data_IF_474204519773
#
_entry.id   IF_474204519773
#
_cell.length_a   1.000
_cell.length_b   1.000
_cell.length_c   1.000
_cell.angle_alpha   90.00
_cell.angle_beta   90.00
_cell.angle_gamma   90.00
#
_symmetry.space_group_name_H-M   'P 1'
#
loop_
_entity.id
_entity.type
_entity.pdbx_description
1 polymer ?
#
# COMPACT_ATOMS: atom_id res chain seq x y z
N UNK A 1 31.68 -54.47 -27.15
CA UNK A 1 32.28 -55.09 -28.60
C UNK A 1 31.41 -55.46 -29.27
N UNK A 2 31.27 -54.77 -30.35
CA UNK A 2 30.44 -55.92 -31.54
C UNK A 2 31.50 -54.87 -32.98
N UNK A 3 32.10 -56.50 -32.82
CA UNK A 3 32.01 -56.67 -35.01
C UNK A 3 32.07 -55.40 -35.90
N UNK A 4 33.04 -54.15 -35.49
CA UNK A 4 33.30 -52.97 -36.87
C UNK A 4 34.01 -54.04 -37.74
N UNK A 5 34.06 -54.55 -38.76
CA UNK A 5 34.89 -55.61 -39.21
C UNK A 5 34.03 -55.77 -40.80
N UNK A 6 33.17 -55.19 -40.75
CA UNK A 6 32.18 -55.55 -42.05
C UNK A 6 32.79 -54.90 -43.88
N UNK A 7 33.09 -55.71 -44.61
CA UNK A 7 33.63 -55.14 -45.53
C UNK A 7 33.09 -54.54 -46.65
N UNK A 8 32.02 -54.57 -46.14
CA UNK A 8 30.37 -53.48 -47.05
C UNK A 8 29.51 -53.07 -45.60
N UNK A 9 29.13 -51.92 -45.94
CA UNK A 9 28.01 -51.81 -44.78
C UNK A 9 27.17 -51.39 -45.08
N UNK A 10 25.90 -51.19 -46.22
CA UNK A 10 24.82 -50.80 -46.24
C UNK A 10 24.29 -49.53 -45.28
N UNK A 11 23.98 -48.08 -45.65
CA UNK A 11 24.03 -46.86 -45.36
C UNK A 11 22.86 -46.40 -45.57
N UNK A 12 21.69 -46.92 -45.05
CA UNK A 12 20.20 -46.31 -44.84
C UNK A 12 19.98 -45.02 -45.65
N UNK A 13 19.11 -44.68 -45.68
CA UNK A 13 18.38 -42.96 -46.02
C UNK A 13 18.68 -42.38 -44.55
N UNK A 14 18.59 -40.93 -44.96
CA UNK A 14 18.73 -40.88 -43.84
C UNK A 14 20.08 -41.35 -42.59
N UNK A 15 20.81 -41.87 -43.00
CA UNK A 15 21.96 -42.26 -42.12
C UNK A 15 23.53 -41.71 -42.23
N UNK A 16 24.05 -41.84 -41.45
CA UNK A 16 25.34 -41.27 -41.80
C UNK A 16 26.56 -42.62 -40.95
N UNK A 17 27.52 -42.78 -41.30
CA UNK A 17 28.72 -43.29 -40.66
C UNK A 17 29.88 -42.35 -40.58
N UNK A 18 31.09 -42.66 -39.88
CA UNK A 18 32.25 -42.14 -39.66
C UNK A 18 33.44 -43.04 -40.81
N UNK A 19 34.28 -42.70 -41.42
CA UNK A 19 35.43 -43.67 -41.81
C UNK A 19 36.68 -42.86 -41.53
N UNK A 20 37.63 -43.81 -40.88
CA UNK A 20 39.24 -42.82 -40.68
C UNK A 20 39.99 -43.63 -41.74
N UNK A 21 40.29 -42.82 -42.78
CA UNK A 21 42.06 -43.17 -43.34
C UNK A 21 43.13 -43.44 -42.84
N UNK A 22 43.31 -44.51 -42.52
CA UNK A 22 44.82 -44.56 -41.85
C UNK A 22 46.29 -43.93 -42.45
N UNK A 23 46.13 -43.89 -44.18
CA UNK A 23 47.35 -43.10 -44.44
C UNK A 23 47.35 -41.71 -44.44
N UNK A 24 45.89 -40.86 -44.15
CA UNK A 24 45.99 -39.52 -43.94
C UNK A 24 45.91 -39.01 -43.06
N UNK A 25 45.06 -40.15 -42.02
CA UNK A 25 44.95 -39.97 -40.28
C UNK A 25 43.55 -38.90 -40.26
N UNK A 26 42.60 -38.94 -41.84
CA UNK A 26 41.27 -37.93 -41.95
C UNK A 26 40.03 -38.80 -41.90
N UNK A 27 39.13 -38.68 -40.47
CA UNK A 27 37.87 -38.91 -40.45
C UNK A 27 37.16 -38.55 -40.63
N UNK A 28 36.46 -38.90 -42.41
CA UNK A 28 35.31 -38.21 -42.98
C UNK A 28 34.03 -38.80 -42.60
N UNK A 29 33.14 -38.02 -43.20
CA UNK A 29 31.45 -38.56 -43.10
C UNK A 29 31.11 -39.14 -44.36
N UNK A 30 30.31 -40.41 -44.34
CA UNK A 30 29.64 -40.91 -45.30
C UNK A 30 27.94 -41.05 -45.18
N UNK A 31 27.42 -40.28 -46.18
CA UNK A 31 25.57 -40.08 -45.70
C UNK A 31 25.38 -41.24 -46.82
N UNK A 32 24.08 -41.62 -46.22
CA UNK A 32 23.19 -42.55 -47.11
C UNK A 32 22.34 -41.91 -47.61
N UNK A 33 21.25 -42.53 -48.80
CA UNK A 33 21.57 -43.88 -49.43
C UNK A 33 22.78 -44.57 -50.18
N UNK A 34 23.72 -45.37 -49.38
CA UNK A 34 24.72 -45.50 -50.00
C UNK A 34 25.46 -46.94 -49.19
N UNK A 35 25.62 -47.71 -50.60
CA UNK A 35 26.35 -49.14 -49.96
C UNK A 35 28.52 -48.38 -49.58
N UNK A 36 28.48 -48.67 -48.50
CA UNK A 36 29.93 -48.40 -48.12
C UNK A 36 31.19 -49.61 -48.14
N UNK A 37 31.91 -49.43 -49.33
CA UNK A 37 32.99 -50.75 -49.45
C UNK A 37 34.20 -50.13 -48.61
N UNK A 38 34.55 -50.38 -47.74
CA UNK A 38 35.39 -50.10 -46.48
C UNK A 38 37.35 -50.79 -47.36
N UNK A 39 37.83 -49.65 -47.70
CA UNK A 39 39.26 -50.04 -48.42
C UNK A 39 40.16 -50.85 -47.64
N UNK A 40 41.08 -51.22 -47.72
CA UNK A 40 42.75 -52.10 -46.84
C UNK A 40 42.82 -51.14 -45.99
N UNK A 41 42.79 -49.62 -46.13
CA UNK A 41 43.33 -48.53 -45.68
C UNK A 41 42.64 -47.69 -44.68
N UNK A 42 41.35 -48.35 -44.43
CA UNK A 42 40.18 -47.58 -43.90
C UNK A 42 39.56 -48.26 -42.62
N UNK A 43 39.20 -47.25 -41.65
CA UNK A 43 38.59 -48.11 -40.37
C UNK A 43 37.21 -46.75 -40.24
N UNK A 44 35.78 -48.38 -40.18
CA UNK A 44 35.08 -47.59 -39.79
C UNK A 44 34.97 -47.23 -38.05
N UNK A 45 35.03 -45.50 -37.59
CA UNK A 45 34.55 -45.54 -36.32
C UNK A 45 33.06 -45.46 -35.64
N UNK A 46 32.69 -45.10 -36.23
CA UNK A 46 31.27 -45.34 -35.68
C UNK A 46 29.89 -46.23 -37.36
N UNK A 47 29.51 -46.69 -36.88
CA UNK A 47 28.08 -47.45 -37.23
C UNK A 47 27.04 -46.82 -37.79
N UNK A 48 26.62 -47.09 -38.84
CA UNK A 48 25.11 -46.10 -39.10
C UNK A 48 24.64 -45.52 -38.57
N UNK A 49 24.30 -44.72 -38.01
CA UNK A 49 23.79 -43.65 -36.98
C UNK A 49 22.72 -42.73 -37.89
N UNK A 50 21.47 -42.70 -37.24
CA UNK A 50 20.66 -42.15 -37.89
C UNK A 50 20.82 -40.61 -37.74
N UNK A 51 20.16 -39.90 -39.10
CA UNK A 51 20.52 -38.11 -38.78
C UNK A 51 19.79 -37.03 -37.93
N UNK A 52 20.14 -36.72 -37.37
CA UNK A 52 19.31 -35.83 -36.30
C UNK A 52 18.01 -35.02 -37.34
N UNK A 53 17.08 -35.15 -36.56
CA UNK A 53 15.38 -34.31 -37.40
C UNK A 53 15.33 -33.71 -35.84
N UNK A 54 15.72 -32.06 -36.56
CA UNK A 54 14.97 -30.77 -35.67
C UNK A 54 13.21 -30.33 -36.72
N UNK A 55 12.80 -30.44 -35.67
CA UNK A 55 11.12 -30.42 -36.14
C UNK A 55 11.04 -28.89 -36.21
N UNK A 56 10.18 -27.86 -36.67
CA UNK A 56 9.76 -26.59 -36.14
C UNK A 56 9.94 -26.09 -35.57
N UNK A 57 9.64 -26.53 -34.09
CA UNK A 57 8.94 -26.12 -32.61
C UNK A 57 10.38 -27.04 -31.32
N UNK A 58 10.99 -27.47 -32.30
CA UNK A 58 12.00 -28.37 -31.58
C UNK A 58 13.03 -27.69 -31.85
N UNK A 59 14.83 -27.53 -31.04
CA UNK A 59 15.93 -27.41 -31.35
C UNK A 59 17.26 -28.17 -31.13
N UNK A 60 18.16 -28.23 -31.16
CA UNK A 60 19.10 -28.88 -30.26
C UNK A 60 20.49 -28.22 -30.42
N UNK A 61 21.11 -28.52 -29.56
CA UNK A 61 22.60 -27.32 -28.97
C UNK A 61 23.94 -28.66 -29.56
N UNK A 62 25.28 -28.08 -30.43
CA UNK A 62 25.73 -28.79 -30.67
C UNK A 62 26.85 -28.50 -30.75
N UNK A 63 27.90 -28.79 -29.32
CA UNK A 63 29.25 -28.51 -29.13
C UNK A 63 30.43 -28.75 -30.26
N UNK A 64 31.17 -27.79 -30.51
CA UNK A 64 32.71 -28.00 -31.62
C UNK A 64 31.66 -28.33 -33.21
N UNK A 65 30.49 -26.81 -32.97
CA UNK A 65 30.14 -26.92 -34.48
C UNK A 65 31.66 -26.50 -36.15
N UNK A 66 30.88 -27.50 -37.19
CA UNK A 66 31.53 -27.37 -38.39
C UNK A 66 31.52 -25.66 -38.76
N UNK A 67 32.69 -25.46 -39.53
CA UNK A 67 32.99 -23.68 -39.63
C UNK A 67 31.91 -23.89 -41.23
N UNK A 68 30.91 -23.03 -41.45
CA UNK A 68 30.81 -22.80 -42.90
C UNK A 68 31.22 -21.18 -43.36
N UNK A 69 31.07 -21.43 -44.53
CA UNK A 69 31.50 -20.09 -45.45
C UNK A 69 30.33 -19.10 -45.26
N UNK A 70 30.19 -18.45 -46.84
CA UNK A 70 29.47 -17.08 -46.26
C UNK A 70 27.98 -17.51 -47.27
N UNK A 71 28.30 -19.01 -48.19
CA UNK A 71 27.37 -19.72 -48.93
C UNK A 71 26.48 -20.51 -47.93
N UNK A 72 27.02 -21.11 -46.56
CA UNK A 72 26.62 -22.00 -45.88
C UNK A 72 27.35 -23.74 -46.27
N UNK A 73 28.39 -23.46 -46.77
CA UNK A 73 29.09 -24.32 -47.26
C UNK A 73 30.28 -25.08 -46.14
N UNK A 74 30.71 -26.22 -45.65
CA UNK A 74 31.54 -26.46 -44.92
C UNK A 74 32.93 -26.07 -45.19
N UNK A 75 33.47 -25.58 -44.38
CA UNK A 75 35.05 -25.15 -44.55
C UNK A 75 35.79 -26.60 -44.38
N UNK A 76 36.35 -26.94 -45.21
CA UNK A 76 37.55 -28.24 -45.31
C UNK A 76 38.62 -28.04 -44.92
N UNK A 77 39.71 -28.58 -44.56
CA UNK A 77 41.12 -28.15 -44.20
C UNK A 77 41.86 -28.67 -45.73
N UNK A 78 43.24 -28.57 -45.55
CA UNK A 78 44.00 -28.88 -46.77
C UNK A 78 44.04 -30.74 -46.88
N UNK A 79 43.43 -31.34 -45.80
CA UNK A 79 43.69 -32.85 -45.57
C UNK A 79 41.80 -33.52 -46.14
N UNK A 80 40.84 -32.06 -46.14
CA UNK A 80 39.27 -32.48 -46.63
C UNK A 80 39.28 -32.90 -45.11
N UNK A 81 39.14 -32.47 -44.25
CA UNK A 81 38.44 -32.92 -42.96
C UNK A 81 37.76 -31.51 -42.80
N UNK A 82 36.72 -31.58 -42.02
CA UNK A 82 35.75 -30.58 -42.13
C UNK A 82 36.51 -29.77 -40.59
N UNK A 83 36.55 -28.47 -40.69
CA UNK A 83 36.88 -27.44 -39.91
C UNK A 83 36.07 -27.34 -39.04
N UNK A 84 36.30 -27.52 -37.69
CA UNK A 84 35.50 -26.86 -36.59
C UNK A 84 35.86 -26.20 -35.74
N UNK A 85 34.54 -25.94 -34.71
CA UNK A 85 35.08 -24.22 -34.36
C UNK A 85 34.94 -24.70 -32.43
N UNK A 86 36.44 -25.10 -32.26
CA UNK A 86 36.01 -25.72 -31.06
C UNK A 86 36.02 -25.26 -29.90
N UNK A 87 35.40 -25.36 -29.11
CA UNK A 87 34.87 -24.94 -27.52
C UNK A 87 33.87 -23.95 -27.75
N UNK A 88 32.92 -23.91 -28.83
CA UNK A 88 31.72 -23.11 -29.52
C UNK A 88 30.63 -24.06 -29.36
N UNK A 89 29.88 -23.22 -29.66
CA UNK A 89 28.14 -23.90 -29.45
C UNK A 89 27.32 -23.56 -30.47
N UNK A 90 26.24 -24.54 -31.25
CA UNK A 90 25.43 -24.17 -32.46
C UNK A 90 24.26 -24.58 -31.88
N UNK A 91 23.26 -23.96 -31.50
CA UNK A 91 21.96 -23.65 -32.02
C UNK A 91 21.24 -24.30 -33.45
N UNK A 92 21.13 -25.73 -33.57
CA UNK A 92 20.48 -25.80 -34.77
C UNK A 92 18.69 -26.16 -34.63
N UNK A 93 18.04 -24.99 -35.18
CA UNK A 93 16.56 -25.20 -35.50
C UNK A 93 15.89 -25.98 -36.54
N UNK A 94 15.02 -26.08 -36.65
CA UNK A 94 14.38 -26.69 -38.09
C UNK A 94 14.93 -26.59 -39.78
N UNK A 95 15.71 -27.64 -39.80
CA UNK A 95 16.04 -27.54 -40.88
C UNK A 95 15.93 -29.02 -41.35
N UNK A 96 16.75 -29.31 -42.58
CA UNK A 96 16.48 -31.00 -43.29
C UNK A 96 17.61 -31.93 -42.47
N UNK A 97 17.06 -33.29 -42.28
CA UNK A 97 17.60 -34.23 -41.51
C UNK A 97 19.45 -33.97 -41.73
N UNK A 98 20.04 -33.70 -40.50
CA UNK A 98 21.57 -33.18 -40.84
C UNK A 98 22.35 -34.69 -39.91
N UNK A 99 23.55 -34.86 -40.65
CA UNK A 99 24.58 -35.25 -39.68
C UNK A 99 25.31 -34.90 -39.07
N UNK A 100 26.11 -35.55 -37.95
CA UNK A 100 26.70 -35.08 -37.12
C UNK A 100 28.65 -35.51 -37.93
N UNK A 101 29.11 -34.10 -37.85
CA UNK A 101 30.43 -34.62 -38.51
C UNK A 101 31.26 -35.08 -37.57
N UNK A 102 32.78 -35.42 -37.95
CA UNK A 102 33.65 -35.97 -36.83
C UNK A 102 33.89 -34.85 -35.80
N UNK A 103 33.45 -35.26 -34.81
CA UNK A 103 33.71 -34.13 -33.46
C UNK A 103 32.92 -32.95 -33.22
N UNK A 104 32.17 -32.97 -33.88
CA UNK A 104 30.69 -32.56 -33.35
C UNK A 104 30.55 -33.46 -32.57
N UNK A 105 29.69 -33.25 -30.90
CA UNK A 105 28.84 -33.72 -30.24
C UNK A 105 27.30 -33.12 -29.85
N UNK A 106 26.28 -34.00 -29.82
CA UNK A 106 25.07 -33.27 -29.42
C UNK A 106 25.21 -33.14 -27.70
N UNK A 107 25.41 -31.65 -27.53
CA UNK A 107 24.99 -31.24 -26.09
C UNK A 107 24.17 -30.85 -25.11
N UNK A 108 22.81 -31.03 -26.35
CA UNK A 108 21.34 -31.27 -26.05
C UNK A 108 20.69 -31.60 -26.90
N UNK A 109 20.08 -32.82 -26.31
CA UNK A 109 19.33 -33.75 -27.51
C UNK A 109 17.95 -32.93 -28.27
N UNK A 110 17.06 -33.16 -29.02
CA UNK A 110 15.89 -32.28 -29.83
C UNK A 110 15.35 -32.27 -28.49
N UNK A 111 14.88 -31.05 -28.41
CA UNK A 111 13.90 -30.19 -27.36
C UNK A 111 13.48 -29.64 -27.82
N UNK A 112 12.51 -29.33 -26.97
CA UNK A 112 11.16 -28.08 -27.49
C UNK A 112 11.16 -27.08 -27.34
N UNK A 113 11.18 -25.65 -27.54
CA UNK A 113 11.07 -24.47 -28.02
C UNK A 113 9.90 -23.70 -27.08
N UNK A 114 10.71 -23.24 -25.98
CA UNK A 114 9.91 -22.46 -25.14
C UNK A 114 8.62 -21.38 -25.45
N UNK A 115 7.35 -22.02 -25.59
CA UNK A 115 6.06 -21.37 -25.91
C UNK A 115 5.83 -20.56 -24.30
N UNK A 116 5.43 -19.34 -24.81
CA UNK A 116 5.05 -18.27 -23.71
C UNK A 116 3.60 -17.85 -23.97
N UNK A 117 3.19 -18.06 -23.01
CA UNK A 117 1.56 -17.43 -23.38
C UNK A 117 1.54 -16.09 -22.92
N UNK A 118 0.46 -15.42 -23.30
CA UNK A 118 0.22 -14.48 -22.68
C UNK A 118 0.26 -14.28 -20.96
N UNK A 119 0.60 -13.03 -20.53
CA UNK A 119 0.91 -12.76 -19.28
C UNK A 119 1.99 -13.31 -18.35
N UNK A 120 2.81 -13.92 -19.22
CA UNK A 120 4.21 -15.05 -19.35
C UNK A 120 5.40 -14.24 -19.97
N UNK A 121 6.70 -14.19 -18.76
CA UNK A 121 7.49 -13.43 -19.72
C UNK A 121 8.56 -14.36 -19.10
N UNK A 122 10.16 -14.10 -20.04
CA UNK A 122 11.59 -15.01 -19.22
C UNK A 122 11.96 -13.65 -18.95
N UNK A 123 12.77 -13.59 -17.87
CA UNK A 123 14.27 -13.05 -17.60
C UNK A 123 15.42 -13.37 -18.39
N UNK A 124 15.95 -12.59 -19.08
CA UNK A 124 16.79 -12.78 -20.06
C UNK A 124 18.21 -12.22 -19.74
N UNK A 125 19.52 -12.85 -19.98
CA UNK A 125 20.77 -11.96 -19.48
C UNK A 125 21.82 -11.94 -20.85
N UNK A 126 22.16 -11.14 -21.18
CA UNK A 126 23.24 -11.11 -21.94
C UNK A 126 25.13 -11.86 -21.63
N UNK A 127 25.29 -12.59 -21.48
CA UNK A 127 26.53 -13.36 -21.42
C UNK A 127 27.72 -12.30 -21.98
N UNK A 128 27.56 -11.96 -23.32
CA UNK A 128 28.38 -11.35 -23.97
C UNK A 128 27.74 -10.12 -24.85
N UNK A 129 28.62 -9.20 -24.94
CA UNK A 129 28.24 -8.21 -26.42
C UNK A 129 27.45 -9.05 -27.11
N UNK A 130 26.47 -8.22 -27.75
CA UNK A 130 26.33 -8.74 -29.12
C UNK A 130 24.71 -8.25 -29.83
N UNK A 131 24.61 -8.14 -30.85
CA UNK A 131 23.35 -6.95 -30.98
C UNK A 131 22.37 -8.41 -31.51
N UNK A 132 21.46 -8.21 -31.19
CA UNK A 132 19.87 -9.05 -31.22
C UNK A 132 19.11 -8.67 -32.90
N UNK A 133 18.81 -9.72 -33.13
CA UNK A 133 17.76 -10.03 -34.31
C UNK A 133 17.07 -8.43 -34.64
N UNK A 134 16.52 -7.93 -33.79
CA UNK A 134 16.21 -6.45 -33.56
C UNK A 134 16.66 -5.12 -33.73
N UNK A 135 18.11 -5.45 -33.87
CA UNK A 135 19.15 -4.07 -34.30
C UNK A 135 19.48 -3.70 -32.66
N UNK A 136 18.97 -4.54 -32.12
CA UNK A 136 19.28 -3.88 -30.25
C UNK A 136 20.59 -4.14 -29.83
N UNK A 137 22.16 -2.91 -30.12
CA UNK A 137 23.08 -3.51 -29.22
C UNK A 137 22.71 -4.04 -27.65
N UNK A 138 23.28 -5.38 -27.45
CA UNK A 138 23.26 -5.62 -26.02
C UNK A 138 24.48 -6.02 -25.34
N UNK A 139 24.34 -5.31 -24.09
CA UNK A 139 25.56 -5.69 -23.34
C UNK A 139 25.81 -6.64 -22.29
N UNK A 140 27.13 -7.49 -21.89
CA UNK A 140 26.97 -8.25 -21.46
C UNK A 140 26.71 -7.80 -20.00
N UNK A 141 25.75 -8.60 -18.91
CA UNK A 141 25.21 -8.52 -18.01
C UNK A 141 23.74 -7.47 -18.16
N UNK A 142 23.38 -7.03 -19.15
CA UNK A 142 22.25 -6.30 -19.50
C UNK A 142 21.01 -7.28 -19.22
N UNK A 143 20.23 -7.27 -18.41
CA UNK A 143 18.61 -8.31 -18.22
C UNK A 143 17.84 -7.05 -19.36
N UNK A 144 16.81 -8.27 -19.54
CA UNK A 144 15.40 -7.78 -20.54
C UNK A 144 14.43 -8.95 -20.34
N UNK A 145 13.25 -8.73 -20.63
CA UNK A 145 12.21 -9.50 -20.56
C UNK A 145 11.65 -9.66 -22.28
N UNK A 146 11.40 -11.26 -22.56
CA UNK A 146 10.91 -11.65 -23.36
C UNK A 146 9.01 -12.37 -23.53
N UNK A 147 8.40 -11.29 -23.33
CA UNK A 147 6.93 -11.01 -23.37
C UNK A 147 6.04 -12.12 -23.92
N UNK A 148 5.30 -12.96 -23.71
CA UNK A 148 4.77 -13.34 -23.87
C UNK A 148 3.07 -12.79 -24.64
N UNK A 149 2.75 -13.21 -25.62
CA UNK A 149 2.51 -14.34 -26.61
C UNK A 149 3.97 -14.39 -27.06
N UNK A 150 4.68 -15.45 -27.62
CA UNK A 150 5.73 -15.62 -28.43
C UNK A 150 6.65 -16.83 -28.24
N UNK A 151 7.13 -17.27 -28.98
CA UNK A 151 7.88 -18.53 -28.81
C UNK A 151 9.38 -18.38 -29.01
N UNK A 152 10.31 -18.43 -27.51
CA UNK A 152 11.55 -18.47 -27.58
C UNK A 152 12.25 -18.71 -28.18
N UNK A 153 13.23 -18.37 -29.13
CA UNK A 153 14.58 -18.77 -29.76
C UNK A 153 16.17 -18.70 -28.72
N UNK A 154 16.74 -19.85 -28.01
CA UNK A 154 17.49 -19.61 -27.50
C UNK A 154 18.64 -19.33 -28.54
N UNK A 155 19.37 -18.53 -27.93
CA UNK A 155 20.79 -18.41 -28.28
C UNK A 155 22.03 -18.69 -27.27
N UNK A 156 23.47 -18.68 -27.54
CA UNK A 156 24.19 -19.00 -26.98
C UNK A 156 25.03 -17.66 -26.28
N UNK A 157 24.56 -16.44 -26.33
CA UNK A 157 24.84 -15.28 -26.08
C UNK A 157 23.71 -14.78 -24.71
N UNK A 158 22.72 -15.84 -24.85
CA UNK A 158 21.94 -15.40 -23.78
C UNK A 158 21.27 -16.23 -22.95
N UNK A 159 21.29 -16.03 -21.56
CA UNK A 159 20.93 -16.84 -20.39
C UNK A 159 19.68 -16.57 -20.05
N UNK A 160 18.75 -17.51 -19.94
CA UNK A 160 17.62 -17.36 -19.11
C UNK A 160 17.80 -17.85 -17.72
N UNK A 161 17.55 -16.57 -16.97
CA UNK A 161 16.99 -16.62 -15.50
C UNK A 161 16.36 -16.92 -14.76
N UNK A 162 15.28 -16.59 -15.44
CA UNK A 162 13.82 -17.31 -14.81
C UNK A 162 12.89 -16.80 -15.59
N UNK A 163 11.27 -17.58 -14.82
CA UNK A 163 10.21 -17.58 -15.92
C UNK A 163 9.44 -16.50 -14.72
N UNK A 164 8.64 -15.53 -15.21
CA UNK A 164 7.90 -14.55 -14.69
C UNK A 164 6.45 -14.28 -14.88
N UNK A 165 5.49 -14.31 -14.01
CA UNK A 165 4.05 -14.21 -14.47
C UNK A 165 3.60 -12.51 -14.00
N UNK A 166 2.47 -11.98 -14.77
CA UNK A 166 2.27 -10.79 -14.93
C UNK A 166 1.22 -11.15 -13.18
N UNK A 167 1.68 -9.58 -12.71
CA UNK A 167 0.59 -9.72 -11.42
C UNK A 167 -0.53 -9.02 -12.01
N UNK A 168 -1.58 -9.49 -11.28
CA UNK A 168 -3.27 -8.61 -11.30
C UNK A 168 -3.22 -7.39 -10.41
N UNK A 169 -3.41 -6.58 -10.81
CA UNK A 169 -3.51 -5.43 -10.28
C UNK A 169 -5.04 -4.95 -10.24
N UNK A 170 -5.93 -5.60 -9.04
CA UNK A 170 -7.42 -5.02 -8.99
C UNK A 170 -7.28 -3.67 -9.01
N UNK A 171 -9.30 -3.45 -9.13
CA UNK A 171 -9.75 -1.96 -8.85
C UNK A 171 -9.11 -2.01 -7.31
N UNK A 172 -9.45 -0.58 -7.13
CA UNK A 172 -8.98 0.17 -5.61
C UNK A 172 -7.12 -0.65 -4.96
N UNK A 173 -7.00 -1.20 -5.78
CA UNK A 173 -5.47 -1.48 -5.86
C UNK A 173 -4.09 -1.19 -6.93
N UNK A 174 -2.86 -0.48 -5.90
CA UNK A 174 -1.89 -0.79 -6.56
C UNK A 174 -0.47 -1.43 -6.77
N UNK A 175 0.18 -1.48 -7.54
CA UNK A 175 1.50 -2.00 -7.18
C UNK A 175 2.69 -1.28 -6.77
N UNK A 176 2.87 -1.57 -5.53
CA UNK A 176 4.14 -1.15 -4.97
C UNK A 176 5.58 -1.69 -5.75
N UNK A 177 6.65 -0.66 -6.45
CA UNK A 177 7.51 -1.11 -6.51
C UNK A 177 8.80 -0.39 -6.84
N UNK A 178 10.27 -0.76 -6.60
CA UNK A 178 11.43 -0.53 -6.64
C UNK A 178 12.24 -0.49 -7.87
N UNK A 179 13.24 -0.07 -8.14
CA UNK A 179 14.44 0.51 -8.79
C UNK A 179 15.30 -0.76 -8.30
N UNK A 180 15.85 -1.75 -9.12
CA UNK A 180 16.83 -2.52 -8.41
C UNK A 180 18.41 -1.55 -9.02
N UNK A 181 18.07 -0.58 -10.21
CA UNK A 181 19.10 -0.07 -10.75
C UNK A 181 18.62 1.24 -11.51
N UNK A 182 19.34 2.17 -12.08
CA UNK A 182 18.91 3.24 -13.12
C UNK A 182 18.41 2.66 -14.37
N UNK A 183 17.17 2.79 -14.60
CA UNK A 183 16.48 2.86 -15.63
C UNK A 183 15.44 3.83 -16.36
N UNK A 184 15.21 3.39 -17.54
CA UNK A 184 13.61 3.63 -17.98
C UNK A 184 12.64 2.90 -18.48
N UNK A 185 11.85 3.09 -17.30
CA UNK A 185 10.68 2.61 -17.08
C UNK A 185 9.34 2.50 -18.46
N UNK A 186 8.53 1.25 -18.44
CA UNK A 186 7.56 1.78 -19.47
C UNK A 186 6.77 2.90 -20.21
N UNK A 187 6.44 3.89 -19.37
CA UNK A 187 6.76 5.02 -19.81
C UNK A 187 7.10 6.01 -19.91
N UNK A 188 9.05 5.77 -20.14
CA UNK A 188 9.76 6.43 -20.83
C UNK A 188 10.27 7.30 -19.41
N UNK A 189 9.66 7.24 -18.18
CA UNK A 189 10.22 7.93 -17.25
C UNK A 189 11.89 7.46 -16.78
N UNK A 190 13.05 8.49 -16.21
CA UNK A 190 13.96 7.61 -15.76
C UNK A 190 13.85 7.44 -14.36
N UNK A 191 13.78 6.23 -13.88
CA UNK A 191 13.97 5.33 -12.42
C UNK A 191 15.49 5.52 -11.88
N UNK A 192 16.20 5.90 -10.79
CA UNK A 192 17.03 5.88 -10.21
C UNK A 192 16.91 4.97 -9.32
N UNK A 193 17.83 3.89 -8.98
CA UNK A 193 18.42 2.80 -8.15
C UNK A 193 17.76 3.08 -6.84
N UNK A 194 16.75 2.11 -6.30
CA UNK A 194 15.94 2.32 -4.75
C UNK A 194 15.10 3.41 -4.51
N UNK A 195 14.45 4.83 -5.85
CA UNK A 195 13.28 4.56 -6.24
C UNK A 195 11.93 3.77 -5.99
N UNK A 196 10.74 4.12 -5.38
CA UNK A 196 9.95 3.50 -5.44
C UNK A 196 8.93 4.66 -6.04
N UNK A 197 7.73 3.72 -6.25
CA UNK A 197 6.65 4.22 -6.68
C UNK A 197 5.76 3.44 -7.15
N UNK A 198 4.04 3.65 -7.49
CA UNK A 198 3.26 2.88 -7.43
C UNK A 198 2.69 2.91 -8.83
N UNK A 199 2.13 1.88 -9.67
CA UNK A 199 1.54 1.18 -10.39
C UNK A 199 -0.04 1.15 -10.15
N UNK A 200 -0.96 2.27 -10.89
CA UNK A 200 -2.40 2.45 -10.25
C UNK A 200 -3.41 1.73 -11.55
N UNK A 201 -2.29 0.89 -12.95
CA UNK A 201 -3.08 0.80 -13.71
C UNK A 201 -4.09 -0.52 -13.61
N UNK A 202 -5.24 -1.10 -13.73
CA UNK A 202 -6.14 -2.15 -13.44
C UNK A 202 -5.51 -3.11 -14.44
N UNK A 203 -5.26 -4.49 -14.36
CA UNK A 203 -5.16 -5.36 -14.90
C UNK A 203 -3.34 -6.16 -14.41
N UNK A 204 -3.27 -6.82 -15.61
CA UNK A 204 -2.20 -7.82 -15.64
C UNK A 204 -0.77 -6.68 -15.55
N UNK A 205 0.33 -6.74 -14.84
CA UNK A 205 1.49 -5.86 -14.85
C UNK A 205 2.16 -6.62 -14.94
N UNK A 206 3.50 -6.82 -16.09
CA UNK A 206 4.32 -7.31 -15.90
C UNK A 206 5.45 -6.27 -14.98
N UNK A 207 6.10 -7.43 -14.48
CA UNK A 207 7.05 -6.51 -13.53
C UNK A 207 8.33 -6.79 -14.39
N UNK A 208 8.91 -5.84 -14.79
CA UNK A 208 10.15 -5.45 -15.75
C UNK A 208 11.52 -5.91 -15.27
N UNK A 209 12.79 -5.95 -16.06
CA UNK A 209 13.67 -6.79 -15.40
C UNK A 209 14.49 -6.21 -13.98
N UNK A 210 14.24 -4.75 -14.26
CA UNK A 210 15.33 -3.99 -13.47
C UNK A 210 14.37 -3.47 -12.43
N UNK A 211 12.59 -4.03 -12.02
CA UNK A 211 11.53 -3.44 -11.13
C UNK A 211 11.76 -4.80 -10.32
N UNK A 212 11.51 -4.16 -9.19
CA UNK A 212 11.23 -5.52 -7.79
C UNK A 212 9.47 -5.42 -7.32
N UNK A 213 8.77 -6.03 -7.27
CA UNK A 213 7.57 -6.36 -6.41
C UNK A 213 7.79 -6.23 -5.06
N UNK A 214 7.46 -4.64 -4.39
CA UNK A 214 8.05 -4.52 -2.81
C UNK A 214 6.38 -4.56 -2.36
N UNK A 215 5.31 -4.71 -2.68
CA UNK A 215 4.31 -5.10 -2.12
C UNK A 215 3.12 -4.85 -2.78
N UNK A 216 1.36 -4.83 -2.44
CA UNK A 216 0.30 -4.46 -3.50
C UNK A 216 -0.50 -3.52 -2.35
N UNK A 217 -0.81 -2.23 -2.58
CA UNK A 217 -1.21 -1.35 -1.36
C UNK A 217 -3.19 -1.53 -1.83
N UNK A 218 -3.79 -1.71 -0.75
CA UNK A 218 -5.14 -1.64 -1.30
C UNK A 218 -5.47 -0.28 -0.99
N UNK A 219 -6.49 0.39 -1.50
CA UNK A 219 -7.63 1.57 -0.93
C UNK A 219 -8.29 1.82 0.14
N UNK A 220 -7.84 2.47 0.63
CA UNK A 220 -8.90 2.83 2.03
C UNK A 220 -10.40 3.62 1.48
N UNK A 221 -11.09 2.98 1.53
CA UNK A 221 -12.65 3.17 1.74
C UNK A 221 -12.72 4.14 2.35
N UNK A 222 -13.56 5.89 1.75
CA UNK A 222 -13.48 6.59 2.70
C UNK A 222 -15.07 7.03 2.69
N UNK A 223 -15.84 7.30 3.69
CA UNK A 223 -17.33 7.83 3.77
C UNK A 223 -17.30 8.42 5.20
N UNK A 224 -18.51 9.01 5.28
CA UNK A 224 -18.92 9.78 6.20
C UNK A 224 -18.49 9.89 7.36
N UNK A 225 -18.30 7.80 7.92
CA UNK A 225 -17.35 7.86 9.33
C UNK A 225 -16.29 7.72 9.45
N UNK A 226 -15.55 7.30 8.15
CA UNK A 226 -14.42 7.18 8.57
C UNK A 226 -13.64 8.71 7.26
N UNK A 227 -12.37 9.35 7.66
CA UNK A 227 -11.21 10.12 7.23
C UNK A 227 -10.10 9.79 6.93
N UNK A 228 -9.13 9.61 6.32
CA UNK A 228 -7.93 9.28 6.33
C UNK A 228 -7.02 10.31 6.72
N UNK A 229 -6.05 10.61 7.90
CA UNK A 229 -4.81 11.01 8.86
C UNK A 229 -4.01 10.77 7.90
N UNK A 230 -4.07 11.58 6.88
CA UNK A 230 -2.26 11.26 6.16
C UNK A 230 -1.32 12.10 6.59
N UNK A 231 -0.04 12.09 6.32
CA UNK A 231 1.41 12.62 6.41
C UNK A 231 2.60 12.89 5.65
N UNK A 232 2.74 13.85 5.20
CA UNK A 232 4.16 14.06 3.92
C UNK A 232 5.38 13.34 4.35
N UNK A 233 5.63 12.19 3.74
CA UNK A 233 7.08 11.67 4.15
C UNK A 233 8.44 13.07 3.32
N UNK A 234 7.76 13.43 1.93
CA UNK A 234 8.85 14.51 1.39
C UNK A 234 8.14 15.48 1.16
N UNK A 235 8.58 16.35 0.67
CA UNK A 235 7.88 17.67 -0.11
C UNK A 235 7.44 17.31 -1.41
N UNK A 236 6.15 16.87 -2.06
CA UNK A 236 5.17 16.67 -3.52
C UNK A 236 4.11 17.29 -3.68
N UNK A 237 3.69 16.58 -4.60
CA UNK A 237 2.74 17.50 -4.98
C UNK A 237 1.61 16.12 -4.64
N UNK A 238 0.49 16.01 -4.30
CA UNK A 238 -0.60 15.13 -3.94
C UNK A 238 -1.02 15.09 -5.23
N UNK A 239 -2.04 13.56 -4.96
CA UNK A 239 -3.09 13.21 -6.61
C UNK A 239 -4.12 14.37 -6.98
N UNK A 240 -3.98 14.99 -5.67
CA UNK A 240 -5.32 16.10 -5.33
C UNK A 240 -4.93 17.46 -6.08
N UNK A 241 -3.46 17.67 -7.04
CA UNK A 241 -3.12 19.06 -7.01
C UNK A 241 -2.39 19.81 -5.84
N UNK A 242 -2.60 19.81 -4.26
CA UNK A 242 -2.03 20.47 -3.55
C UNK A 242 -0.53 19.90 -3.60
N UNK A 243 0.16 21.11 -2.91
CA UNK A 243 1.71 21.28 -2.67
C UNK A 243 1.92 20.93 -0.89
N UNK A 244 2.64 19.79 -0.99
CA UNK A 244 2.69 18.95 0.93
C UNK A 244 3.88 19.45 1.06
N UNK A 245 4.20 20.17 1.86
CA UNK A 245 5.19 20.03 2.60
C UNK A 245 5.91 18.94 3.38
N UNK A 246 7.06 18.78 3.80
CA UNK A 246 7.75 17.35 4.21
C UNK A 246 7.08 17.88 5.95
N UNK A 247 6.29 16.58 6.25
CA UNK A 247 6.14 16.55 7.84
C UNK A 247 4.85 17.21 7.99
N UNK A 248 4.08 18.08 6.62
CA UNK A 248 2.94 18.44 6.87
C UNK A 248 1.78 17.28 6.90
N UNK A 249 1.21 17.18 7.80
CA UNK A 249 -0.36 16.50 7.63
C UNK A 249 -1.62 17.17 7.79
N UNK A 250 -2.80 16.24 6.94
CA UNK A 250 -3.63 16.49 6.36
C UNK A 250 -4.82 15.49 6.39
N UNK A 251 -6.34 15.96 6.42
CA UNK A 251 -7.63 14.84 6.44
C UNK A 251 -7.85 14.72 4.52
N UNK A 252 -7.81 13.60 4.72
CA UNK A 252 -8.84 12.98 3.25
C UNK A 252 -10.11 12.44 2.97
N UNK A 253 -11.06 13.05 3.11
CA UNK A 253 -12.63 12.58 3.28
C UNK A 253 -13.38 12.28 2.07
N UNK A 254 -14.52 11.61 2.35
CA UNK A 254 -15.43 11.20 0.95
C UNK A 254 -16.02 12.24 0.59
N UNK A 255 -15.54 13.51 0.96
CA UNK A 255 -15.95 14.60 -0.55
C UNK A 255 -14.26 14.92 -1.55
N UNK A 256 -13.03 14.63 -1.00
CA UNK A 256 -12.56 14.40 -1.52
C UNK A 256 -12.20 13.53 -3.02
N UNK A 257 -12.63 12.17 -2.04
CA UNK A 257 -12.40 10.76 -2.97
C UNK A 257 -13.30 9.81 -2.34
N UNK A 258 -14.08 8.44 -3.12
CA UNK A 258 -14.64 7.65 -2.17
C UNK A 258 -13.82 6.59 -1.83
N UNK A 259 -12.51 6.31 -2.41
CA UNK A 259 -11.33 5.58 -1.70
C UNK A 259 -9.87 6.48 -2.49
N UNK A 260 -9.05 6.20 -1.29
CA UNK A 260 -7.71 6.60 -1.19
C UNK A 260 -6.48 5.75 -0.97
N UNK A 261 -5.58 5.50 -2.34
CA UNK A 261 -4.40 5.27 -2.60
C UNK A 261 -3.27 5.62 -1.79
N UNK A 262 -2.84 5.09 -0.97
CA UNK A 262 -1.97 6.05 -0.02
C UNK A 262 -0.42 6.55 -1.68
N UNK A 263 -0.54 7.38 -1.39
CA UNK A 263 0.99 7.87 -2.73
C UNK A 263 2.07 7.23 -1.92
N UNK A 264 3.81 6.96 -2.19
CA UNK A 264 5.51 6.73 -1.75
C UNK A 264 5.22 7.09 -1.03
N UNK A 265 4.84 9.05 -0.93
CA UNK A 265 5.25 10.32 -0.23
C UNK A 265 4.46 10.60 0.91
N UNK A 266 3.34 9.24 0.71
CA UNK A 266 2.35 9.65 2.34
C UNK A 266 2.64 8.62 2.98
N UNK A 267 2.71 8.91 3.93
CA UNK A 267 2.05 7.77 5.44
C UNK A 267 0.95 8.27 5.64
N UNK A 268 -0.15 6.69 6.32
CA UNK A 268 -1.07 6.98 6.52
C UNK A 268 -0.92 7.06 8.89
N UNK A 269 -1.32 7.88 8.96
CA UNK A 269 -1.45 8.12 10.26
C UNK A 269 -2.06 7.43 11.07
N UNK A 270 -3.55 7.40 11.18
CA UNK A 270 -4.57 6.58 11.56
C UNK A 270 -5.92 6.60 10.48
N UNK A 271 -6.77 6.12 10.57
CA UNK A 271 -8.15 6.43 10.14
C UNK A 271 -9.16 7.17 11.29
N UNK A 272 -9.38 8.07 11.22
CA UNK A 272 -10.58 8.68 11.70
C UNK A 272 -12.24 9.14 11.80
N UNK A 273 -13.06 8.83 12.82
CA UNK A 273 -14.33 9.28 13.12
C UNK A 273 -14.71 10.36 13.19
N UNK A 274 -15.93 11.02 12.74
CA UNK A 274 -16.13 12.13 12.74
C UNK A 274 -16.81 12.26 14.13
N UNK A 275 -16.74 13.07 14.73
CA UNK A 275 -17.37 13.68 15.83
C UNK A 275 -18.61 13.86 15.55
N UNK A 276 -19.76 13.39 16.27
CA UNK A 276 -21.10 13.71 16.06
C UNK A 276 -21.71 14.53 17.16
N UNK A 277 -22.00 15.76 17.04
CA UNK A 277 -22.71 16.76 18.22
C UNK A 277 -24.16 16.76 17.97
N UNK A 278 -25.13 16.06 18.64
CA UNK A 278 -26.45 16.09 19.02
C UNK A 278 -26.99 17.41 19.22
N UNK A 279 -27.79 17.79 18.78
CA UNK A 279 -28.67 19.19 19.09
C UNK A 279 -28.63 19.57 20.43
N UNK A 280 -28.42 18.69 21.46
CA UNK A 280 -28.37 18.97 23.06
C UNK A 280 -27.35 19.04 23.50
N UNK A 281 -26.03 19.16 22.40
CA UNK A 281 -24.86 18.74 22.72
C UNK A 281 -23.87 20.05 22.38
N UNK A 282 -22.87 20.06 22.78
CA UNK A 282 -21.69 20.94 22.15
C UNK A 282 -20.28 20.80 22.99
N UNK A 283 -18.87 21.12 22.27
CA UNK A 283 -17.94 21.07 22.29
C UNK A 283 -16.90 22.42 21.90
N UNK A 284 -15.73 22.24 22.59
CA UNK A 284 -14.99 23.05 22.39
C UNK A 284 -13.00 22.54 21.80
N UNK A 285 -13.87 23.34 20.60
CA UNK A 285 -12.13 22.86 19.96
C UNK A 285 -10.84 23.84 20.01
N UNK A 286 -9.57 23.21 20.87
CA UNK A 286 -8.68 23.75 20.94
C UNK A 286 -7.59 23.99 19.79
N UNK A 287 -7.13 24.84 19.47
CA UNK A 287 -6.56 25.06 18.52
C UNK A 287 -6.78 25.06 17.05
N UNK A 288 -7.94 25.20 16.62
CA UNK A 288 -8.75 25.53 15.66
C UNK A 288 -7.97 26.03 14.35
N UNK A 289 -7.94 25.07 13.39
CA UNK A 289 -7.47 25.08 11.71
C UNK A 289 -7.71 26.13 10.89
N UNK A 290 -7.67 27.45 10.44
CA UNK A 290 -7.64 28.08 9.16
C UNK A 290 -7.95 27.38 8.42
N UNK A 291 -9.12 28.31 7.05
CA UNK A 291 -9.55 27.59 5.76
C UNK A 291 -7.90 26.92 5.04
N UNK A 292 -6.72 27.68 5.58
CA UNK A 292 -5.50 28.09 4.85
C UNK A 292 -4.52 26.77 5.37
N UNK A 293 -5.14 25.48 6.23
CA UNK A 293 -4.65 24.52 7.11
C UNK A 293 -3.36 25.09 8.22
N UNK A 294 -3.49 25.96 8.65
CA UNK A 294 -2.86 26.51 9.80
C UNK A 294 -3.34 26.47 11.10
N UNK A 295 -2.77 26.16 12.11
CA UNK A 295 -3.61 26.08 13.36
C UNK A 295 -3.20 27.01 14.23
N UNK A 296 -4.57 27.74 14.85
CA UNK A 296 -4.52 28.60 15.86
C UNK A 296 -4.41 28.48 16.93
N UNK A 297 -3.07 28.99 17.36
CA UNK A 297 -2.51 28.14 18.78
C UNK A 297 -2.69 29.16 19.90
N UNK A 298 -3.57 28.74 20.66
CA UNK A 298 -3.86 29.06 22.32
C UNK A 298 -5.22 29.77 21.87
N UNK A 299 -5.85 29.42 20.63
CA UNK A 299 -7.19 29.69 20.55
C UNK A 299 -8.50 28.61 21.11
N UNK A 300 -9.71 29.34 21.06
CA UNK A 300 -10.67 27.98 21.69
C UNK A 300 -11.83 28.19 20.53
N UNK A 301 -12.68 27.60 19.99
CA UNK A 301 -13.71 27.59 18.90
C UNK A 301 -14.58 26.53 19.71
N UNK A 302 -16.09 27.16 19.96
CA UNK A 302 -17.28 27.03 20.63
C UNK A 302 -18.09 26.30 19.54
N UNK A 303 -17.86 25.07 19.13
CA UNK A 303 -18.93 24.53 18.35
C UNK A 303 -19.95 23.94 18.90
N UNK A 304 -21.34 24.12 18.50
CA UNK A 304 -22.53 23.68 19.04
C UNK A 304 -24.10 23.64 18.02
N UNK A 305 -25.00 22.26 18.64
CA UNK A 305 -25.87 22.02 17.32
C UNK A 305 -25.86 21.13 16.97
N UNK A 306 -26.36 20.36 16.27
CA UNK A 306 -26.47 18.90 15.45
C UNK A 306 -25.42 18.84 14.32
N UNK A 307 -24.58 18.54 14.34
CA UNK A 307 -23.16 18.85 13.42
C UNK A 307 -21.82 17.03 13.36
N UNK A 308 -21.90 16.94 12.67
CA UNK A 308 -20.84 15.74 11.92
C UNK A 308 -19.68 16.61 11.72
N UNK A 309 -18.63 16.38 12.34
CA UNK A 309 -17.21 17.07 11.67
C UNK A 309 -16.11 16.34 12.42
N UNK A 310 -15.20 16.50 11.13
CA UNK A 310 -13.76 15.68 11.88
C UNK A 310 -12.96 16.43 12.25
N UNK A 311 -12.17 16.26 13.37
CA UNK A 311 -10.87 16.97 13.95
C UNK A 311 -9.50 16.90 13.14
N UNK A 312 -9.29 18.35 12.27
CA UNK A 312 -8.28 18.80 11.39
C UNK A 312 -6.96 18.25 12.74
N UNK A 313 -5.78 17.96 12.18
CA UNK A 313 -4.85 17.61 12.50
C UNK A 313 -3.78 18.97 12.99
N UNK A 314 -3.60 18.46 14.68
CA UNK A 314 -3.65 19.34 15.36
C UNK A 314 -4.46 20.36 16.61
N UNK A 315 -5.82 19.95 16.11
CA UNK A 315 -6.70 20.20 16.72
C UNK A 315 -7.28 18.82 18.26
N UNK A 316 -7.60 19.56 18.54
CA UNK A 316 -7.89 18.62 20.20
C UNK A 316 -9.24 19.05 21.01
N UNK A 317 -10.37 18.32 21.42
CA UNK A 317 -11.28 18.59 22.33
C UNK A 317 -10.95 18.42 23.79
N UNK A 318 -11.25 20.22 24.28
CA UNK A 318 -10.87 20.46 25.87
C UNK A 318 -11.24 19.63 26.80
N UNK A 319 -12.45 19.38 26.70
CA UNK A 319 -13.51 18.90 27.42
C UNK A 319 -14.17 17.62 26.85
N UNK A 320 -14.06 17.32 25.52
CA UNK A 320 -14.59 16.35 25.15
C UNK A 320 -16.06 16.48 24.35
N UNK A 321 -17.25 16.40 24.45
CA UNK A 321 -18.50 16.10 24.20
C UNK A 321 -19.28 16.87 25.09
N UNK A 322 -19.17 18.23 25.04
CA UNK A 322 -20.35 18.26 26.63
C UNK A 322 -22.02 18.40 25.89
N UNK A 323 -22.87 17.89 27.18
CA UNK A 323 -24.46 18.36 27.52
C UNK A 323 -24.86 19.64 27.39
N UNK A 324 -25.38 20.53 26.83
CA UNK A 324 -26.15 21.80 26.89
C UNK A 324 -26.88 21.93 28.57
N UNK A 325 -26.87 23.10 28.94
CA UNK A 325 -27.35 23.26 30.67
C UNK A 325 -28.71 23.63 29.77
N UNK A 326 -29.54 22.76 30.50
CA UNK A 326 -31.20 22.91 30.30
C UNK A 326 -31.43 23.22 31.81
N UNK A 327 -32.15 24.59 31.87
CA UNK A 327 -32.62 25.03 32.80
C UNK A 327 -34.41 25.19 32.74
N UNK A 328 -34.53 24.11 33.62
CA UNK A 328 -36.30 24.90 34.03
C UNK A 328 -36.59 26.00 34.71
N UNK A 329 -38.02 26.35 34.97
CA UNK A 329 -38.70 27.33 35.42
C UNK A 329 -38.42 27.49 36.70
N UNK A 330 -37.76 26.48 37.63
CA UNK A 330 -37.16 26.77 38.99
C UNK A 330 -35.74 26.37 39.28
N UNK A 331 -35.03 26.73 38.18
CA UNK A 331 -33.38 26.20 37.76
C UNK A 331 -32.71 27.42 37.86
N UNK A 332 -31.55 27.69 38.17
CA UNK A 332 -30.60 29.09 38.07
C UNK A 332 -29.69 28.13 37.86
N UNK A 333 -28.39 29.26 36.75
CA UNK A 333 -26.93 28.58 36.59
C UNK A 333 -26.36 30.24 36.99
N UNK A 334 -25.02 29.60 38.21
CA UNK A 334 -24.52 30.88 38.58
C UNK A 334 -22.92 30.94 37.41
N UNK A 335 -22.81 32.28 36.78
CA UNK A 335 -21.56 32.20 35.63
C UNK A 335 -20.87 32.93 36.31
N UNK A 336 -19.34 32.94 35.31
CA UNK A 336 -18.52 33.53 35.76
C UNK A 336 -17.63 34.10 34.87
N UNK A 337 -17.23 35.81 34.47
CA UNK A 337 -16.85 35.69 33.59
C UNK A 337 -14.87 35.78 33.77
N UNK A 338 -14.22 34.74 33.13
CA UNK A 338 -12.95 34.53 32.93
C UNK A 338 -11.99 36.17 32.41
N UNK A 339 -12.29 36.20 31.68
CA UNK A 339 -11.86 38.13 31.05
C UNK A 339 -13.33 38.69 30.49
N UNK A 340 -13.13 39.96 30.29
CA UNK A 340 -13.72 41.06 30.45
C UNK A 340 -14.05 41.05 28.88
N UNK A 341 -15.90 40.84 28.82
CA UNK A 341 -16.44 40.74 27.03
C UNK A 341 -17.80 40.88 27.43
N UNK A 342 -18.39 41.22 25.90
CA UNK A 342 -19.39 41.90 26.03
C UNK A 342 -20.26 40.66 25.70
N UNK A 343 -21.32 40.46 26.82
CA UNK A 343 -22.62 39.36 27.07
C UNK A 343 -23.02 40.38 26.16
N UNK A 344 -24.00 40.14 25.12
CA UNK A 344 -24.86 40.87 24.32
C UNK A 344 -24.94 42.54 24.65
N UNK A 345 -26.00 42.97 25.23
CA UNK A 345 -25.83 44.45 25.74
C UNK A 345 -25.33 44.96 27.28
N UNK A 346 -24.20 44.00 28.04
CA UNK A 346 -23.70 44.03 29.05
C UNK A 346 -22.39 43.84 28.96
N UNK A 347 -21.52 44.79 29.46
CA UNK A 347 -20.42 44.59 29.71
C UNK A 347 -20.07 44.18 31.03
N UNK A 348 -19.46 42.93 30.61
CA UNK A 348 -18.92 42.04 31.57
C UNK A 348 -17.41 42.35 31.95
N UNK A 349 -17.27 42.37 33.72
CA UNK A 349 -15.95 42.21 33.87
C UNK A 349 -15.43 40.99 34.78
N UNK A 350 -13.70 41.33 34.00
CA UNK A 350 -13.14 39.31 34.58
C UNK A 350 -13.57 39.45 36.40
N UNK A 351 -13.82 38.28 36.24
CA UNK A 351 -14.41 37.60 37.73
C UNK A 351 -15.93 37.94 38.31
N UNK A 352 -16.32 38.72 37.60
CA UNK A 352 -18.00 39.12 37.35
C UNK A 352 -18.54 38.25 38.14
N UNK A 353 -19.59 37.48 39.13
CA UNK A 353 -20.68 36.23 38.58
C UNK A 353 -21.79 36.96 38.65
N UNK A 354 -22.41 36.23 37.90
CA UNK A 354 -23.69 36.47 38.00
C UNK A 354 -24.71 35.22 37.38
N UNK A 355 -25.65 35.58 37.99
CA UNK A 355 -27.17 34.44 37.70
C UNK A 355 -28.04 34.27 36.48
N UNK A 356 -28.01 33.62 35.89
CA UNK A 356 -29.25 33.00 35.14
C UNK A 356 -30.31 32.53 35.30
N UNK A 357 -31.57 32.75 35.61
CA UNK A 357 -32.98 31.97 35.38
C UNK A 357 -33.60 31.59 34.41
N UNK A 358 -34.10 29.72 34.54
CA UNK A 358 -35.11 29.19 33.56
C UNK A 358 -35.97 29.98 33.26
N UNK A 359 -37.25 29.39 32.24
CA UNK A 359 -36.73 28.19 31.18
C UNK A 359 -35.92 28.55 30.16
N UNK A 360 -34.37 27.74 30.15
CA UNK A 360 -33.33 28.48 29.00
C UNK A 360 -32.76 27.39 28.59
N UNK A 361 -32.12 27.20 27.44
CA UNK A 361 -31.25 26.49 27.02
C UNK A 361 -29.50 27.30 26.75
N UNK A 362 -28.46 26.86 27.85
CA UNK A 362 -27.75 27.44 27.87
C UNK A 362 -26.41 27.15 27.91
N UNK A 363 -25.33 27.61 26.31
CA UNK A 363 -23.90 27.22 26.54
C UNK A 363 -23.49 28.27 26.42
N UNK A 364 -22.25 27.50 27.61
CA UNK A 364 -21.43 28.88 27.66
C UNK A 364 -20.40 29.37 27.10
N UNK A 365 -20.11 30.74 26.83
CA UNK A 365 -19.20 31.21 25.39
C UNK A 365 -17.54 30.89 26.42
N UNK A 366 -16.88 30.95 25.57
CA UNK A 366 -15.26 30.47 25.69
C UNK A 366 -15.04 31.61 26.75
N UNK A 367 -15.39 32.70 27.33
CA UNK A 367 -14.79 33.52 28.35
C UNK A 367 -15.25 33.62 29.43
N UNK A 368 -16.29 32.47 29.60
CA UNK A 368 -17.24 32.09 30.61
C UNK A 368 -17.46 30.86 31.52
N UNK A 369 -16.97 30.62 32.59
CA UNK A 369 -16.92 29.24 33.53
C UNK A 369 -18.29 29.36 33.96
N UNK A 370 -18.86 27.92 34.20
CA UNK A 370 -19.62 27.84 34.74
C UNK A 370 -19.26 27.22 36.01
N UNK A 371 -20.29 28.18 37.62
CA UNK A 371 -19.65 27.99 38.78
C UNK A 371 -20.00 26.82 39.56
N UNK A 372 -22.02 27.11 39.54
CA UNK A 372 -22.72 25.87 39.87
C UNK A 372 -24.32 26.35 39.16
N UNK A 373 -24.78 25.14 39.10
CA UNK A 373 -26.29 25.01 38.86
C UNK A 373 -26.98 25.10 40.00
N UNK A 374 -27.81 25.54 40.46
CA UNK A 374 -28.98 25.65 41.35
C UNK A 374 -30.10 25.39 41.13
N UNK A 375 -30.67 24.78 42.23
CA UNK A 375 -32.38 24.20 42.02
C UNK A 375 -32.98 24.91 43.09
N UNK A 376 -33.80 25.78 42.92
CA UNK A 376 -34.99 26.42 43.75
C UNK A 376 -35.60 25.17 45.04
N UNK A 377 -35.38 25.81 46.39
CA UNK A 377 -35.42 24.88 47.19
C UNK A 377 -37.10 25.42 47.96
N UNK A 378 -38.06 24.19 47.36
CA UNK A 378 -39.67 24.29 47.72
C UNK A 378 -39.76 24.58 49.09
N UNK A 379 -39.99 25.16 49.16
CA UNK A 379 -40.67 25.62 51.08
C UNK A 379 -42.27 25.27 50.96
N UNK A 380 -42.26 24.89 52.26
CA UNK A 380 -44.28 24.62 52.39
C UNK A 380 -44.05 26.06 53.66
N UNK A 381 -45.49 26.51 53.48
CA UNK A 381 -45.96 27.89 54.25
C UNK A 381 -45.43 27.82 55.94
N UNK A 382 -45.31 26.28 56.35
CA UNK A 382 -44.82 26.17 58.08
C UNK A 382 -42.90 26.13 57.82
N UNK A 383 -42.41 26.07 56.55
CA UNK A 383 -40.97 25.74 56.37
C UNK A 383 -40.22 27.01 55.78
N UNK A 384 -38.79 26.99 56.37
CA UNK A 384 -38.31 28.43 56.09
C UNK A 384 -36.62 27.88 56.10
N UNK A 385 -35.79 29.18 55.22
CA UNK A 385 -34.36 28.71 55.13
C UNK A 385 -33.93 29.55 56.06
N UNK A 386 -32.43 29.99 56.24
CA UNK A 386 -31.54 31.35 56.17
C UNK A 386 -30.79 31.19 54.99
N UNK A 387 -31.05 32.68 54.91
CA UNK A 387 -29.90 33.13 53.57
C UNK A 387 -28.95 33.52 54.26
N UNK A 388 -27.78 33.76 53.92
CA UNK A 388 -26.64 34.83 54.65
C UNK A 388 -26.54 35.37 52.76
N UNK A 389 -26.32 37.31 52.66
CA UNK A 389 -25.25 37.77 51.97
C UNK A 389 -23.93 37.72 51.79
N UNK A 390 -23.51 37.02 50.97
CA UNK A 390 -22.05 37.05 50.80
C UNK A 390 -20.79 38.17 50.97
N UNK A 391 -21.85 39.56 50.18
CA UNK A 391 -21.21 40.67 49.76
C UNK A 391 -21.44 41.52 51.45
N UNK A 392 -22.44 41.58 51.61
CA UNK A 392 -22.75 42.16 52.89
C UNK A 392 -22.98 41.70 54.33
N UNK A 393 -22.70 39.97 54.50
CA UNK A 393 -22.71 39.34 55.27
C UNK A 393 -23.99 39.27 56.08
N UNK A 394 -25.38 39.92 55.51
CA UNK A 394 -26.48 39.77 56.50
C UNK A 394 -26.83 38.66 56.39
N UNK A 395 -27.85 38.28 57.93
CA UNK A 395 -28.33 37.10 57.57
C UNK A 395 -29.81 37.11 57.80
N UNK A 396 -30.83 36.52 56.56
CA UNK A 396 -32.35 36.51 56.99
C UNK A 396 -32.91 35.34 56.65
N UNK A 397 -34.15 35.10 56.95
CA UNK A 397 -34.93 33.99 57.22
C UNK A 397 -36.14 34.61 55.70
N UNK A 398 -36.10 32.96 55.16
CA UNK A 398 -37.41 33.10 53.96
C UNK A 398 -38.05 32.36 54.03
N UNK A 399 -38.99 32.10 54.35
CA UNK A 399 -40.02 31.41 55.19
C UNK A 399 -41.54 31.42 53.72
N UNK A 400 -42.09 30.12 53.99
CA UNK A 400 -42.86 29.61 52.93
C UNK A 400 -43.22 30.09 51.86
N UNK A 401 -42.43 29.85 50.77
CA UNK A 401 -42.23 30.40 49.38
C UNK A 401 -41.12 29.64 48.82
N UNK A 402 -41.41 29.19 47.57
CA UNK A 402 -39.98 28.24 47.24
C UNK A 402 -39.33 29.52 46.86
N UNK A 403 -38.02 29.18 46.66
CA UNK A 403 -36.78 30.64 46.90
C UNK A 403 -35.62 29.85 46.25
N UNK A 404 -35.33 30.50 44.88
CA UNK A 404 -33.87 30.30 44.71
C UNK A 404 -32.96 31.52 44.77
N UNK A 405 -31.69 30.67 45.61
CA UNK A 405 -30.54 31.65 45.96
C UNK A 405 -30.03 32.35 44.83
N UNK A 406 -29.40 33.79 45.31
CA UNK A 406 -29.21 34.59 44.40
C UNK A 406 -27.25 34.46 44.24
N UNK A 407 -26.85 34.96 42.81
CA UNK A 407 -25.06 34.41 43.20
C UNK A 407 -24.57 34.79 44.28
N UNK A 408 -25.23 36.08 44.85
CA UNK A 408 -24.32 36.71 46.51
C UNK A 408 -24.93 36.05 47.15
N UNK A 409 -25.98 35.27 47.67
CA UNK A 409 -26.57 34.32 48.41
C UNK A 409 -26.13 33.00 48.64
N UNK A 410 -25.83 32.41 50.58
CA UNK A 410 -25.70 31.24 50.39
C UNK A 410 -26.48 30.74 51.32
N UNK A 411 -26.66 29.58 51.83
CA UNK A 411 -27.39 28.46 52.97
C UNK A 411 -26.70 28.83 53.84
N UNK A 412 -27.69 29.36 55.18
CA UNK A 412 -26.49 30.01 56.89
C UNK A 412 -26.66 29.23 57.60
N UNK A 413 -26.29 27.70 57.96
CA UNK A 413 -26.53 26.99 58.99
C UNK A 413 -27.09 27.43 60.26
N UNK A 414 -27.99 27.40 60.83
CA UNK A 414 -28.10 27.77 62.31
C UNK A 414 -27.50 26.88 63.20
N UNK A 415 -26.33 27.19 64.02
CA UNK A 415 -26.11 26.48 64.99
C UNK A 415 -27.23 26.27 66.15
N UNK A 416 -27.25 25.33 66.74
CA UNK A 416 -28.19 25.35 67.58
C UNK A 416 -27.32 24.78 68.84
N UNK A 417 -27.05 25.61 70.04
CA UNK A 417 -26.44 25.29 71.32
C UNK A 417 -27.33 23.73 71.58
N UNK A 418 -26.32 22.68 72.45
CA UNK A 418 -27.43 21.16 72.76
C UNK A 418 -28.11 21.95 73.92
N UNK A 419 -29.20 22.41 73.73
CA UNK A 419 -30.87 22.24 74.88
C UNK A 419 -32.00 21.86 73.62
N UNK A 420 -32.46 21.76 72.84
CA UNK A 420 -33.29 20.86 72.11
C UNK A 420 -33.31 19.03 71.88
N UNK A 421 -33.17 18.54 72.99
CA UNK A 421 -34.08 17.33 73.18
C UNK A 421 -34.97 17.67 73.46
N UNK A 422 -35.91 17.21 72.50
CA UNK A 422 -37.35 17.40 72.49
C UNK A 422 -38.12 17.71 71.08
N UNK A 423 -38.56 17.06 70.06
CA UNK A 423 -39.30 17.04 68.83
C UNK A 423 -39.10 15.98 67.89
N UNK A 424 -38.42 14.42 68.47
CA UNK A 424 -38.69 13.18 67.98
C UNK A 424 -39.51 12.69 69.13
N UNK A 425 -40.62 12.77 69.46
CA UNK A 425 -41.68 11.96 69.90
C UNK A 425 -41.91 10.62 68.26
N UNK A 426 -41.92 9.52 68.75
CA UNK A 426 -42.35 8.22 67.64
C UNK A 426 -44.52 8.51 67.95
N UNK A 427 -44.75 8.30 67.32
CA UNK A 427 -45.93 7.99 66.88
C UNK A 427 -46.33 6.56 67.32
N UNK A 428 -46.26 6.21 68.98
CA UNK A 428 -46.65 4.54 68.88
C UNK A 428 -47.88 4.84 69.86
N UNK A 429 -49.13 3.86 69.02
CA UNK A 429 -50.20 4.10 69.46
C UNK A 429 -51.24 3.35 68.96
N UNK A 430 -50.84 1.84 69.28
CA UNK A 430 -52.20 0.60 68.95
C UNK A 430 -53.41 0.46 69.44
N UNK A 431 -53.91 -0.25 68.86
CA UNK A 431 -54.64 -1.53 67.95
C UNK A 431 -56.02 -0.93 67.88
N UNK A 432 -56.44 -1.99 66.80
CA UNK A 432 -58.00 -2.35 66.43
C UNK A 432 -58.68 -3.98 66.11
N UNK A 433 -59.46 -4.17 66.97
CA UNK A 433 -59.48 -5.36 66.94
C UNK A 433 -61.02 -5.32 66.76
N UNK A 434 -61.99 -6.05 66.14
CA UNK A 434 -63.18 -6.60 65.77
C UNK A 434 -64.31 -6.11 64.57
N UNK A 435 -64.50 -7.48 63.96
CA UNK A 435 -65.02 -7.38 62.66
C UNK A 435 -64.83 -8.20 61.75
#
# INVERSE_FOLDING_TARGET
MSSSDGVNVAIPPYHFLHVLDNNTNVTRLVSGPATFFRKSNEKIIKLPQRMITVTIKEYCIISNPVKKDDNGDIVMDEFCQASLTYGDVEYRFAQPPFPLYPGEEIMKEVTSLTVLAQNKALLLSALINFKSEDGVDRVAGEQWLFEGPGVYRPRKEVEVLSARTAEMISPNSALFLRALMDFKDRDGQKRVYGEEWLVKSVGAYMVGAYEERVDVIEAYNLDEKRALHVKAKRTHVDNFGKRRKHGEEWLITHLDTESHIPSVNEEVVQVVSPIVLASNNYCIICDPVNEEGVPRIGKKLLVRGEKAFFLMPGEDLDDGIMDVYVLGQSDGIILRALESFQDGNAARTAGEEWMLTGPLEYVPPIEVEVVTVRKAIPLDENEGIYVRDKRSGQVRAVIGSTYLLNQDEELWPKKTFPCRRENTQSQQGSPGREG
#
